data_IF_730680743691
#
_entry.id   IF_730680743691
#
_cell.length_a   1.000
_cell.length_b   1.000
_cell.length_c   1.000
_cell.angle_alpha   90.00
_cell.angle_beta   90.00
_cell.angle_gamma   90.00
#
_symmetry.space_group_name_H-M   'P 1'
#
loop_
_entity.id
_entity.type
_entity.pdbx_description
1 polymer ?
#
# COMPACT_ATOMS: atom_id res chain seq x y z
N UNK A 1 -54.92 16.43 40.20
CA UNK A 1 -53.42 15.16 40.11
C UNK A 1 -52.74 16.08 40.91
N UNK A 2 -51.95 17.34 40.13
CA UNK A 2 -50.89 17.62 41.05
C UNK A 2 -50.68 18.36 41.81
N UNK A 3 -51.92 18.51 42.73
CA UNK A 3 -51.90 19.34 44.14
C UNK A 3 -52.03 17.60 45.52
N UNK A 4 -52.77 16.59 44.47
CA UNK A 4 -52.36 15.17 45.60
C UNK A 4 -50.92 14.57 45.67
N UNK A 5 -50.22 15.02 44.78
CA UNK A 5 -48.67 14.03 44.38
C UNK A 5 -47.63 15.34 44.47
N UNK A 6 -48.35 16.59 45.12
CA UNK A 6 -47.21 17.40 45.69
C UNK A 6 -46.00 17.78 44.65
N UNK A 7 -46.41 17.90 43.32
CA UNK A 7 -45.30 18.25 42.11
C UNK A 7 -45.06 19.24 42.21
N UNK A 8 -45.56 20.37 42.74
CA UNK A 8 -45.34 21.61 42.63
C UNK A 8 -47.34 22.75 41.55
N UNK A 9 -46.92 23.52 41.45
CA UNK A 9 -47.83 24.26 40.53
C UNK A 9 -47.47 24.60 39.24
N UNK A 10 -48.49 24.52 38.19
CA UNK A 10 -48.78 24.32 36.67
C UNK A 10 -49.87 25.56 36.31
N UNK A 11 -49.62 26.38 35.36
CA UNK A 11 -50.45 27.13 35.03
C UNK A 11 -51.18 26.10 33.48
N UNK A 12 -52.35 25.90 33.70
CA UNK A 12 -53.28 25.22 33.00
C UNK A 12 -53.66 26.63 31.27
N UNK A 13 -53.78 26.26 30.64
CA UNK A 13 -54.47 27.48 29.37
C UNK A 13 -55.33 26.66 28.90
N UNK A 14 -56.45 26.73 29.05
CA UNK A 14 -57.62 25.82 28.52
C UNK A 14 -58.27 26.56 27.07
N UNK A 15 -57.78 26.10 25.88
CA UNK A 15 -57.74 26.36 24.63
C UNK A 15 -59.19 26.76 24.36
N UNK A 16 -60.28 26.35 24.91
CA UNK A 16 -61.81 26.88 24.52
C UNK A 16 -61.91 28.20 24.89
N UNK A 17 -61.55 28.90 26.26
CA UNK A 17 -61.97 29.79 26.82
C UNK A 17 -60.80 30.73 26.96
N UNK A 18 -59.64 30.92 25.82
CA UNK A 18 -58.64 31.22 26.04
C UNK A 18 -59.20 32.76 24.89
N UNK A 19 -59.19 34.17 25.67
CA UNK A 19 -59.04 35.33 25.31
C UNK A 19 -58.10 35.42 24.21
N UNK A 20 -57.93 35.60 22.74
CA UNK A 20 -57.05 35.91 21.85
C UNK A 20 -57.05 37.08 21.47
N UNK A 21 -56.19 37.61 20.66
CA UNK A 21 -56.46 38.60 20.30
C UNK A 21 -56.74 38.77 18.81
N UNK A 22 -57.86 39.57 18.30
CA UNK A 22 -59.05 39.93 17.21
C UNK A 22 -57.93 39.52 16.03
N UNK A 23 -57.84 38.50 14.89
CA UNK A 23 -57.71 38.83 13.39
C UNK A 23 -57.61 40.08 13.11
N UNK A 24 -58.38 40.94 13.11
CA UNK A 24 -58.12 42.26 12.59
C UNK A 24 -57.14 43.55 13.51
N UNK A 25 -56.84 42.95 14.48
CA UNK A 25 -56.09 43.52 15.32
C UNK A 25 -54.78 43.48 15.09
N UNK A 26 -54.62 41.65 14.97
CA UNK A 26 -52.91 41.46 14.52
C UNK A 26 -52.70 41.88 13.12
N UNK A 27 -53.44 41.90 12.45
CA UNK A 27 -53.38 42.67 10.80
C UNK A 27 -52.95 43.92 10.62
N UNK A 28 -53.53 44.79 11.53
CA UNK A 28 -53.34 46.00 11.25
C UNK A 28 -51.91 46.30 11.92
N UNK A 29 -51.18 45.68 13.01
CA UNK A 29 -50.27 46.02 13.35
C UNK A 29 -49.04 45.58 12.39
N UNK A 30 -49.41 44.06 11.35
CA UNK A 30 -48.60 43.57 10.77
C UNK A 30 -48.39 44.28 9.52
N UNK A 31 -49.62 45.00 8.77
CA UNK A 31 -49.61 46.13 7.42
C UNK A 31 -48.81 47.65 8.07
N UNK A 32 -48.59 48.02 9.41
CA UNK A 32 -48.44 48.94 10.16
C UNK A 32 -46.52 49.05 10.19
N UNK A 33 -46.01 47.52 10.20
CA UNK A 33 -45.12 47.13 10.48
C UNK A 33 -43.85 46.33 9.52
N UNK A 34 -44.95 45.92 7.55
CA UNK A 34 -44.11 45.21 7.44
C UNK A 34 -43.29 46.24 5.99
N UNK A 35 -43.70 47.39 5.99
CA UNK A 35 -42.65 48.68 5.81
C UNK A 35 -41.19 49.01 6.05
N UNK A 36 -41.39 48.49 7.15
CA UNK A 36 -39.43 48.27 8.45
C UNK A 36 -39.58 47.39 8.56
N UNK A 37 -38.57 46.40 7.99
CA UNK A 37 -37.59 45.22 8.09
C UNK A 37 -37.24 44.80 9.30
N UNK A 38 -36.99 45.93 9.93
CA UNK A 38 -36.46 45.54 11.45
C UNK A 38 -37.38 45.32 12.42
N UNK A 39 -38.71 45.06 12.19
CA UNK A 39 -39.82 44.59 13.10
C UNK A 39 -40.26 43.80 12.34
N UNK A 40 -40.96 42.92 13.37
CA UNK A 40 -41.44 41.09 13.14
C UNK A 40 -42.84 40.68 13.98
N UNK A 41 -43.68 40.34 13.72
CA UNK A 41 -44.81 39.76 14.23
C UNK A 41 -43.79 38.54 15.27
N UNK A 42 -43.80 39.06 16.75
CA UNK A 42 -43.71 37.39 17.06
C UNK A 42 -44.43 36.16 17.18
N UNK A 43 -45.84 35.78 16.33
CA UNK A 43 -46.40 35.13 16.02
C UNK A 43 -45.73 34.46 14.65
N UNK A 44 -45.28 35.48 14.68
CA UNK A 44 -44.80 35.23 12.80
C UNK A 44 -42.97 34.18 12.37
N UNK A 45 -42.60 34.69 14.19
CA UNK A 45 -40.89 34.33 14.12
C UNK A 45 -41.44 32.40 14.50
N UNK A 46 -42.33 32.22 15.22
CA UNK A 46 -42.38 31.20 16.05
C UNK A 46 -43.44 30.17 15.59
N UNK A 47 -42.47 28.88 15.21
CA UNK A 47 -43.25 27.90 14.10
C UNK A 47 -43.59 27.12 15.27
N UNK A 48 -45.24 26.59 15.14
CA UNK A 48 -45.89 25.45 15.69
C UNK A 48 -47.08 24.85 15.29
N UNK A 49 -47.65 23.85 15.75
CA UNK A 49 -48.54 22.87 15.12
C UNK A 49 -50.15 23.93 15.39
N UNK A 50 -50.96 23.63 14.36
CA UNK A 50 -52.58 24.55 14.10
C UNK A 50 -53.29 24.14 15.68
N UNK A 51 -52.93 23.05 16.38
CA UNK A 51 -53.59 22.53 17.29
C UNK A 51 -53.63 23.39 18.56
N UNK A 52 -52.01 23.60 18.58
CA UNK A 52 -52.08 25.00 19.56
C UNK A 52 -51.37 26.11 19.83
N UNK A 53 -52.40 26.82 18.61
CA UNK A 53 -52.01 28.17 18.02
C UNK A 53 -52.43 29.17 18.87
N UNK A 54 -53.89 28.77 19.42
CA UNK A 54 -54.47 29.49 20.21
C UNK A 54 -53.95 29.82 21.50
N UNK A 55 -53.10 28.57 21.69
CA UNK A 55 -52.22 28.78 22.91
C UNK A 55 -51.30 29.90 23.00
N UNK A 56 -50.40 29.76 21.48
CA UNK A 56 -49.13 30.93 20.84
C UNK A 56 -49.78 32.23 21.12
N UNK A 57 -50.83 32.76 20.55
CA UNK A 57 -51.38 33.61 20.05
C UNK A 57 -51.79 34.50 21.47
N UNK A 58 -52.47 33.41 22.63
CA UNK A 58 -52.62 34.06 23.80
C UNK A 58 -51.40 34.44 24.64
N UNK A 59 -50.24 33.47 24.58
CA UNK A 59 -48.83 34.32 25.26
C UNK A 59 -48.32 34.94 24.42
N UNK A 60 -48.54 35.03 23.58
CA UNK A 60 -47.62 36.10 22.63
C UNK A 60 -48.38 37.78 22.12
N UNK A 61 -49.49 37.67 22.16
CA UNK A 61 -50.27 38.51 21.67
C UNK A 61 -49.59 39.35 20.25
N UNK A 62 -49.95 40.42 20.28
CA UNK A 62 -49.87 41.54 19.23
C UNK A 62 -48.40 42.15 19.84
N UNK A 63 -47.96 41.26 20.18
CA UNK A 63 -45.98 41.64 20.58
C UNK A 63 -44.97 41.31 19.32
N UNK A 64 -44.38 42.50 18.86
CA UNK A 64 -43.58 42.81 17.86
C UNK A 64 -42.00 42.95 18.23
N UNK A 65 -41.08 41.87 17.28
CA UNK A 65 -39.65 41.53 17.82
C UNK A 65 -39.35 42.44 17.07
N UNK A 66 -37.75 43.15 17.60
CA UNK A 66 -36.75 44.34 17.06
C UNK A 66 -35.45 43.55 17.38
N UNK A 67 -34.53 44.04 16.68
CA UNK A 67 -33.72 43.99 16.32
C UNK A 67 -32.49 45.00 17.69
N UNK A 68 -33.15 46.12 17.73
CA UNK A 68 -32.71 46.67 18.82
C UNK A 68 -33.56 47.59 19.71
N UNK A 69 -33.29 48.02 20.84
CA UNK A 69 -33.87 48.74 21.73
C UNK A 69 -34.27 50.30 21.55
N UNK A 70 -33.21 51.03 20.71
CA UNK A 70 -33.75 52.23 20.10
C UNK A 70 -34.90 52.29 19.07
N UNK A 71 -34.76 51.38 18.73
CA UNK A 71 -36.01 50.63 17.49
C UNK A 71 -37.37 50.31 18.05
N UNK A 72 -37.08 49.48 19.13
CA UNK A 72 -38.43 49.33 20.33
C UNK A 72 -38.75 49.97 20.67
N UNK A 73 -38.20 51.33 21.28
CA UNK A 73 -38.74 52.34 21.57
C UNK A 73 -39.00 53.76 20.59
N UNK A 74 -38.95 53.40 19.37
CA UNK A 74 -39.08 54.33 18.16
C UNK A 74 -40.22 53.65 17.59
N UNK A 75 -40.86 52.66 17.75
CA UNK A 75 -41.84 51.79 17.42
C UNK A 75 -43.10 51.70 18.52
N UNK A 76 -42.68 51.86 20.17
CA UNK A 76 -43.68 52.31 21.19
C UNK A 76 -43.80 53.50 21.42
N UNK A 77 -43.03 54.47 21.71
CA UNK A 77 -42.88 55.69 21.92
C UNK A 77 -42.74 56.70 20.71
N UNK A 78 -42.36 56.47 18.87
CA UNK A 78 -42.47 57.49 18.30
C UNK A 78 -43.56 58.16 18.28
N UNK A 79 -43.56 59.03 16.98
CA UNK A 79 -44.60 60.27 16.34
C UNK A 79 -45.79 59.09 16.07
N UNK A 80 -45.41 57.78 15.45
CA UNK A 80 -46.65 57.04 14.86
C UNK A 80 -47.23 56.57 15.73
N UNK A 81 -47.06 56.44 16.82
CA UNK A 81 -47.72 56.28 18.15
C UNK A 81 -48.57 57.45 18.89
N UNK A 82 -48.11 58.40 18.88
CA UNK A 82 -48.66 59.65 19.24
C UNK A 82 -50.39 60.21 18.85
N UNK A 83 -50.30 59.75 18.07
CA UNK A 83 -51.75 59.84 17.47
C UNK A 83 -53.00 59.84 18.29
N UNK A 84 -53.54 60.58 18.70
CA UNK A 84 -54.84 60.59 19.95
C UNK A 84 -56.06 59.82 19.46
N UNK A 85 -55.94 59.31 17.95
CA UNK A 85 -57.28 58.40 17.70
C UNK A 85 -56.98 57.32 17.81
N UNK A 86 -55.95 56.43 17.99
CA UNK A 86 -54.91 55.67 17.10
C UNK A 86 -54.33 55.11 19.07
N UNK A 87 -55.57 54.48 19.54
CA UNK A 87 -54.29 53.96 21.38
C UNK A 87 -54.01 52.76 21.26
N UNK A 88 -53.35 52.57 20.26
CA UNK A 88 -52.67 50.79 19.83
C UNK A 88 -51.60 50.96 20.94
N UNK A 89 -51.41 50.73 21.94
CA UNK A 89 -49.83 50.48 22.69
C UNK A 89 -49.68 49.73 22.31
N UNK A 90 -48.66 49.17 21.46
CA UNK A 90 -47.62 47.85 21.39
C UNK A 90 -46.86 47.23 21.88
N UNK A 91 -46.84 46.10 22.62
CA UNK A 91 -45.47 45.63 23.39
C UNK A 91 -44.50 45.34 22.66
N UNK A 92 -43.19 45.43 22.13
CA UNK A 92 -42.08 45.68 21.24
C UNK A 92 -40.80 44.41 22.68
N UNK A 93 -40.32 43.60 22.07
CA UNK A 93 -39.64 42.92 22.77
C UNK A 93 -37.64 42.46 21.54
N UNK A 94 -36.98 43.10 22.19
CA UNK A 94 -35.21 42.99 21.10
C UNK A 94 -34.75 41.49 21.32
N UNK A 95 -34.05 41.45 20.13
CA UNK A 95 -33.26 39.89 20.22
C UNK A 95 -32.65 39.83 21.67
N UNK A 96 -31.93 41.06 22.24
CA UNK A 96 -30.97 41.56 23.65
C UNK A 96 -32.02 41.61 24.68
N UNK A 97 -33.13 40.74 24.37
CA UNK A 97 -33.93 40.19 25.66
C UNK A 97 -34.70 41.11 26.08
N UNK A 98 -34.74 42.77 26.06
CA UNK A 98 -35.69 43.66 26.62
C UNK A 98 -36.49 43.80 26.11
N UNK A 99 -37.57 44.20 27.03
CA UNK A 99 -38.99 44.42 26.82
C UNK A 99 -39.78 45.40 26.91
N UNK A 100 -40.67 45.99 26.36
CA UNK A 100 -41.63 47.79 26.25
C UNK A 100 -42.56 46.99 26.44
N UNK A 101 -43.41 47.10 27.70
CA UNK A 101 -44.84 46.62 27.97
C UNK A 101 -46.04 47.62 27.56
N UNK A 102 -46.76 46.72 27.35
CA UNK A 102 -48.53 48.09 26.72
C UNK A 102 -48.34 49.68 27.65
N UNK A 103 -48.16 49.26 28.87
CA UNK A 103 -48.01 49.94 30.19
C UNK A 103 -46.96 51.10 29.94
N UNK A 104 -46.08 50.70 28.62
CA UNK A 104 -44.86 52.16 28.76
C UNK A 104 -43.54 51.42 29.78
N UNK A 105 -43.51 50.33 30.74
CA UNK A 105 -42.73 49.98 31.61
C UNK A 105 -41.30 49.47 30.40
N UNK A 106 -40.67 49.52 30.71
CA UNK A 106 -39.65 48.74 30.13
C UNK A 106 -38.92 47.97 31.21
N UNK A 107 -38.15 46.83 30.39
CA UNK A 107 -37.38 45.74 31.35
C UNK A 107 -36.20 45.25 30.46
N UNK A 108 -35.12 45.75 31.51
CA UNK A 108 -34.13 45.61 30.93
C UNK A 108 -33.51 44.04 30.77
N UNK A 109 -32.75 43.68 29.54
CA UNK A 109 -31.59 42.83 29.50
C UNK A 109 -32.01 40.88 29.66
N UNK A 110 -31.27 39.96 28.94
CA UNK A 110 -31.13 38.82 29.26
C UNK A 110 -30.47 38.53 30.69
N UNK A 111 -31.40 38.26 31.58
CA UNK A 111 -30.97 37.14 33.15
C UNK A 111 -30.18 35.90 32.43
N UNK A 112 -29.10 36.21 33.43
CA UNK A 112 -28.66 34.26 33.07
C UNK A 112 -29.73 33.00 33.00
N UNK A 113 -30.79 33.67 33.95
CA UNK A 113 -32.15 32.28 33.87
C UNK A 113 -32.63 32.50 32.62
N UNK A 114 -32.99 33.44 31.61
CA UNK A 114 -33.22 33.41 30.38
C UNK A 114 -32.49 32.77 29.13
N UNK A 115 -31.32 32.67 29.47
CA UNK A 115 -29.89 32.43 28.80
C UNK A 115 -30.72 30.77 28.86
N UNK A 116 -30.28 30.42 29.66
CA UNK A 116 -31.06 28.90 30.55
C UNK A 116 -31.92 28.58 30.05
N UNK A 117 -33.19 29.13 29.82
CA UNK A 117 -34.13 28.77 29.18
C UNK A 117 -34.27 28.55 27.77
N UNK A 118 -33.07 29.31 26.94
CA UNK A 118 -33.20 29.61 25.69
C UNK A 118 -32.64 28.04 25.22
N UNK A 119 -30.94 27.71 25.62
CA UNK A 119 -30.69 26.36 25.67
C UNK A 119 -31.57 25.59 25.58
N UNK A 120 -32.78 24.93 25.91
CA UNK A 120 -33.61 24.15 26.12
C UNK A 120 -34.41 23.88 25.00
N UNK A 121 -34.16 24.65 23.70
CA UNK A 121 -34.56 24.72 22.35
C UNK A 121 -33.47 23.70 21.62
N UNK A 122 -31.90 23.68 21.69
CA UNK A 122 -31.05 23.03 21.46
C UNK A 122 -30.87 22.03 22.03
N UNK A 123 -31.03 21.12 23.19
CA UNK A 123 -31.24 20.06 23.57
C UNK A 123 -32.16 19.36 22.93
N UNK A 124 -33.45 19.78 22.56
CA UNK A 124 -34.05 19.11 21.97
C UNK A 124 -34.20 18.46 20.48
N UNK A 125 -33.41 19.49 19.83
CA UNK A 125 -33.01 19.19 18.44
C UNK A 125 -31.58 18.09 18.53
N UNK A 126 -30.77 18.18 19.54
CA UNK A 126 -29.64 17.27 19.80
C UNK A 126 -30.37 16.24 19.94
N UNK A 127 -31.56 15.74 21.03
CA UNK A 127 -32.26 14.14 21.65
C UNK A 127 -33.10 13.91 19.77
N UNK A 128 -33.57 15.08 18.98
CA UNK A 128 -34.23 14.08 18.14
C UNK A 128 -32.81 14.09 16.73
N UNK A 129 -31.50 14.48 16.61
CA UNK A 129 -30.48 14.13 15.63
C UNK A 129 -29.69 12.46 16.77
N UNK A 130 -29.62 12.01 18.13
CA UNK A 130 -29.64 10.92 18.33
C UNK A 130 -30.59 9.98 18.25
N UNK A 131 -31.59 10.43 17.79
CA UNK A 131 -32.42 9.52 17.95
C UNK A 131 -32.72 8.68 16.34
N UNK A 132 -32.68 9.88 15.33
CA UNK A 132 -32.20 9.28 13.89
C UNK A 132 -30.91 8.75 13.37
N UNK A 133 -29.90 9.02 14.25
CA UNK A 133 -28.52 8.35 14.12
C UNK A 133 -28.92 7.10 14.77
N UNK A 134 -29.39 6.66 16.18
CA UNK A 134 -29.78 5.45 15.98
C UNK A 134 -30.46 4.69 15.35
N UNK A 135 -31.95 5.23 14.89
CA UNK A 135 -32.64 4.64 13.92
C UNK A 135 -31.67 3.75 12.96
N UNK A 136 -30.86 4.94 12.65
CA UNK A 136 -30.23 4.78 10.84
C UNK A 136 -28.80 3.30 11.29
N UNK A 137 -28.69 3.83 12.66
CA UNK A 137 -27.54 2.43 12.97
C UNK A 137 -28.31 0.83 12.96
N UNK A 138 -29.90 0.99 13.15
CA UNK A 138 -30.55 -0.27 13.27
C UNK A 138 -31.10 -0.37 11.97
N UNK A 139 -31.32 -0.08 11.16
CA UNK A 139 -31.53 -0.36 10.06
C UNK A 139 -29.98 -0.48 9.02
N UNK A 140 -29.20 -0.40 9.10
CA UNK A 140 -27.53 -0.92 9.24
C UNK A 140 -27.39 -1.97 9.20
N UNK A 141 -27.75 -2.38 11.04
CA UNK A 141 -27.57 -3.56 11.43
C UNK A 141 -28.33 -4.65 10.69
N UNK A 142 -29.89 -4.35 10.58
CA UNK A 142 -30.94 -5.45 9.93
C UNK A 142 -30.77 -5.54 8.74
N UNK A 143 -29.80 -4.46 7.82
CA UNK A 143 -29.32 -5.07 6.73
C UNK A 143 -28.33 -6.14 6.58
N UNK A 144 -27.29 -5.84 7.49
CA UNK A 144 -26.24 -6.71 8.32
C UNK A 144 -26.75 -8.42 8.26
N UNK A 145 -28.26 -8.22 9.20
CA UNK A 145 -28.66 -9.86 9.87
C UNK A 145 -29.89 -10.13 8.29
N UNK A 146 -30.04 -9.99 7.77
CA UNK A 146 -31.00 -10.03 6.88
C UNK A 146 -30.26 -10.99 5.92
N UNK A 147 -29.43 -11.33 5.66
CA UNK A 147 -28.17 -11.99 4.84
C UNK A 147 -28.12 -13.37 5.58
N UNK A 148 -27.34 -13.11 7.10
CA UNK A 148 -27.36 -14.39 8.17
C UNK A 148 -28.02 -15.88 7.93
N UNK A 149 -29.53 -15.50 6.91
CA UNK A 149 -30.34 -16.67 6.87
C UNK A 149 -30.37 -17.74 5.84
N UNK A 150 -29.32 -17.09 4.73
CA UNK A 150 -29.35 -17.64 3.86
C UNK A 150 -27.92 -18.93 3.28
N UNK A 151 -26.69 -18.52 4.35
CA UNK A 151 -25.63 -19.46 4.15
C UNK A 151 -25.14 -19.53 5.77
N UNK A 152 -25.03 -20.62 6.47
CA UNK A 152 -24.84 -20.93 7.78
C UNK A 152 -23.49 -21.07 7.75
N UNK A 153 -22.54 -20.91 6.66
CA UNK A 153 -21.22 -21.48 6.67
C UNK A 153 -20.10 -20.18 6.89
N UNK A 154 -20.73 -18.94 5.98
CA UNK A 154 -20.06 -18.29 6.26
C UNK A 154 -19.71 -17.15 7.43
N UNK A 155 -18.90 -17.79 8.24
CA UNK A 155 -18.47 -16.62 9.58
C UNK A 155 -17.41 -16.16 8.94
N UNK A 156 -17.56 -14.99 7.89
CA UNK A 156 -16.49 -14.26 7.92
C UNK A 156 -17.00 -12.47 8.61
N UNK A 157 -16.12 -12.57 9.89
CA UNK A 157 -16.37 -11.18 10.35
C UNK A 157 -16.25 -9.76 10.02
N UNK A 158 -16.56 -9.98 8.22
CA UNK A 158 -16.43 -8.40 7.80
C UNK A 158 -17.81 -8.44 6.84
N UNK A 159 -18.65 -7.65 6.73
CA UNK A 159 -19.79 -7.55 6.36
C UNK A 159 -19.76 -7.31 5.00
N UNK A 160 -20.97 -6.57 4.40
CA UNK A 160 -21.17 -5.92 3.02
C UNK A 160 -19.85 -5.75 2.25
N UNK A 161 -19.21 -4.57 3.31
CA UNK A 161 -18.13 -4.01 2.77
C UNK A 161 -16.69 -4.83 2.30
N UNK A 162 -16.54 -6.09 3.04
CA UNK A 162 -15.76 -6.98 2.65
C UNK A 162 -15.96 -7.52 1.17
N UNK A 163 -17.63 -7.61 0.84
CA UNK A 163 -18.04 -8.42 -0.09
C UNK A 163 -17.88 -7.56 -1.61
N UNK A 164 -18.29 -5.94 -1.07
CA UNK A 164 -18.14 -4.88 -2.02
C UNK A 164 -16.54 -4.92 -2.85
N UNK A 165 -15.74 -5.22 -2.28
CA UNK A 165 -14.14 -5.38 -2.34
C UNK A 165 -13.67 -6.78 -3.10
N UNK A 166 -14.45 -7.89 -2.94
CA UNK A 166 -14.09 -8.68 -3.01
C UNK A 166 -14.52 -8.51 -4.44
N UNK A 167 -16.19 -8.19 -4.59
CA UNK A 167 -16.74 -8.14 -6.33
C UNK A 167 -15.99 -6.87 -6.84
N UNK A 168 -15.61 -5.50 -6.26
CA UNK A 168 -14.65 -4.76 -6.86
C UNK A 168 -13.58 -5.43 -7.47
N UNK A 169 -12.85 -6.13 -6.54
CA UNK A 169 -11.41 -6.93 -6.97
C UNK A 169 -11.73 -7.95 -8.23
N UNK A 170 -12.73 -8.56 -8.39
CA UNK A 170 -13.04 -9.30 -9.26
C UNK A 170 -13.50 -9.29 -10.51
N UNK A 171 -14.18 -7.75 -10.46
CA UNK A 171 -14.42 -7.16 -11.56
C UNK A 171 -13.42 -6.42 -12.22
N UNK A 172 -11.99 -5.85 -11.17
CA UNK A 172 -10.61 -5.40 -11.96
C UNK A 172 -10.02 -6.14 -12.82
N UNK A 173 -10.57 -7.49 -12.11
CA UNK A 173 -9.45 -8.99 -12.75
C UNK A 173 -10.45 -9.44 -13.88
N UNK A 174 -11.65 -9.14 -14.07
CA UNK A 174 -12.33 -9.81 -15.06
C UNK A 174 -11.83 -8.59 -16.44
N UNK A 175 -11.88 -7.22 -15.99
CA UNK A 175 -11.89 -6.08 -17.02
C UNK A 175 -10.67 -5.80 -17.19
N UNK A 176 -9.43 -6.46 -16.55
CA UNK A 176 -8.12 -6.25 -17.22
C UNK A 176 -8.00 -7.56 -18.19
N UNK A 177 -8.17 -9.19 -17.66
CA UNK A 177 -8.11 -10.04 -18.67
C UNK A 177 -8.80 -9.68 -19.61
N UNK A 178 -10.36 -8.91 -20.06
CA UNK A 178 -11.14 -8.74 -21.25
C UNK A 178 -10.14 -7.81 -22.08
N UNK A 179 -9.42 -6.43 -21.51
CA UNK A 179 -8.62 -5.79 -21.99
C UNK A 179 -7.43 -6.50 -23.14
N UNK A 180 -7.25 -7.58 -22.24
CA UNK A 180 -5.58 -8.39 -22.78
C UNK A 180 -6.09 -9.31 -23.75
N UNK A 181 -7.41 -10.07 -23.18
CA UNK A 181 -7.93 -11.01 -24.60
C UNK A 181 -8.35 -9.91 -25.75
N UNK A 182 -8.82 -8.61 -25.94
CA UNK A 182 -9.18 -8.14 -26.89
C UNK A 182 -7.72 -7.59 -27.72
N UNK A 183 -6.55 -7.12 -26.96
CA UNK A 183 -5.36 -6.78 -27.51
C UNK A 183 -4.83 -7.89 -28.21
N UNK A 184 -4.80 -9.39 -27.40
CA UNK A 184 -4.43 -10.59 -28.15
C UNK A 184 -5.17 -10.75 -29.36
N UNK A 185 -6.30 -10.93 -29.53
CA UNK A 185 -7.15 -10.90 -30.70
C UNK A 185 -6.51 -9.53 -31.60
N UNK A 186 -6.67 -8.62 -31.40
CA UNK A 186 -6.37 -7.55 -32.55
C UNK A 186 -4.98 -7.76 -33.16
N UNK A 187 -4.17 -8.48 -32.06
CA UNK A 187 -2.84 -8.52 -32.76
C UNK A 187 -2.81 -9.87 -33.78
N UNK A 188 -3.57 -10.66 -33.30
CA UNK A 188 -4.06 -11.79 -33.74
C UNK A 188 -4.46 -11.55 -35.14
N UNK A 189 -5.30 -10.99 -34.98
CA UNK A 189 -6.33 -10.43 -36.71
C UNK A 189 -5.51 -9.45 -37.77
N UNK A 190 -4.32 -8.76 -37.08
CA UNK A 190 -3.51 -8.51 -38.07
C UNK A 190 -2.11 -8.69 -38.37
N UNK A 191 -1.96 -9.98 -37.09
CA UNK A 191 -0.89 -10.61 -38.18
C UNK A 191 -1.67 -11.90 -39.31
N UNK A 192 -2.76 -12.06 -39.08
CA UNK A 192 -3.61 -12.90 -40.28
C UNK A 192 -3.95 -12.26 -41.29
N UNK A 193 -4.20 -11.13 -41.38
CA UNK A 193 -4.20 -10.14 -42.27
C UNK A 193 -2.62 -10.25 -43.36
N UNK A 194 -1.67 -9.79 -42.42
CA UNK A 194 -0.25 -9.57 -42.81
C UNK A 194 0.17 -10.88 -43.42
N UNK A 195 -0.40 -12.31 -43.33
CA UNK A 195 -0.47 -13.65 -43.39
C UNK A 195 -0.12 -13.89 -44.55
N UNK A 196 -2.00 -13.42 -44.73
CA UNK A 196 -3.06 -13.94 -46.55
C UNK A 196 -2.37 -12.54 -47.18
N UNK A 197 -1.97 -11.59 -46.72
CA UNK A 197 -1.10 -11.06 -48.24
C UNK A 197 -0.06 -11.36 -48.42
N UNK A 198 1.15 -12.14 -47.95
CA UNK A 198 1.87 -12.72 -47.85
C UNK A 198 2.10 -13.55 -48.83
N UNK A 199 0.65 -14.39 -48.44
CA UNK A 199 0.77 -15.78 -49.15
C UNK A 199 0.00 -15.48 -50.58
N UNK A 200 -1.20 -14.46 -50.58
CA UNK A 200 -1.76 -14.04 -51.94
C UNK A 200 -0.32 -13.56 -53.00
N UNK A 201 1.38 -13.19 -52.18
CA UNK A 201 2.05 -12.58 -53.14
C UNK A 201 2.98 -13.62 -53.61
N UNK A 202 2.93 -14.44 -52.65
CA UNK A 202 3.68 -15.73 -53.00
C UNK A 202 3.38 -17.01 -53.77
N UNK A 203 2.14 -16.92 -53.82
CA UNK A 203 1.32 -17.61 -54.43
C UNK A 203 1.36 -17.00 -56.09
N UNK A 204 1.26 -15.63 -56.52
CA UNK A 204 1.15 -14.91 -57.64
C UNK A 204 3.38 -15.41 -57.97
N UNK A 205 4.01 -15.06 -57.56
CA UNK A 205 5.47 -15.21 -57.86
C UNK A 205 5.62 -16.87 -58.28
N UNK A 206 5.35 -17.75 -57.18
CA UNK A 206 5.16 -19.16 -58.14
C UNK A 206 4.61 -19.26 -59.42
N UNK A 207 3.24 -18.74 -59.55
CA UNK A 207 2.84 -18.70 -60.59
C UNK A 207 3.58 -18.06 -61.95
N UNK A 208 4.28 -16.91 -61.54
CA UNK A 208 5.14 -16.52 -62.53
C UNK A 208 6.38 -17.03 -62.60
N UNK A 209 6.73 -17.60 -61.73
CA UNK A 209 8.37 -18.67 -61.71
C UNK A 209 7.90 -19.91 -62.52
N UNK A 210 6.53 -20.37 -62.64
CA UNK A 210 6.29 -21.86 -63.25
C UNK A 210 6.54 -21.32 -64.78
N UNK A 211 5.74 -20.61 -65.11
CA UNK A 211 5.85 -19.75 -66.65
C UNK A 211 7.30 -19.61 -67.02
N UNK A 212 8.05 -18.73 -66.35
CA UNK A 212 9.27 -18.80 -66.96
C UNK A 212 10.02 -20.08 -66.98
N UNK A 213 9.83 -20.98 -66.22
CA UNK A 213 10.52 -22.29 -66.28
C UNK A 213 10.01 -23.29 -67.68
N UNK A 214 8.60 -22.86 -67.78
CA UNK A 214 8.27 -23.50 -69.18
C UNK A 214 8.80 -22.91 -70.17
N UNK A 215 9.25 -21.77 -70.37
CA UNK A 215 9.40 -21.15 -71.23
C UNK A 215 11.22 -21.19 -71.40
N UNK A 216 11.64 -21.64 -70.70
CA UNK A 216 13.13 -21.90 -70.35
C UNK A 216 13.28 -23.45 -71.10
N UNK A 217 12.02 -24.31 -70.55
CA UNK A 217 12.78 -25.78 -71.00
C UNK A 217 12.52 -25.66 -72.53
N UNK A 218 11.44 -24.93 -72.96
CA UNK A 218 11.44 -25.02 -74.66
C UNK A 218 12.54 -24.60 -75.08
N UNK A 219 13.23 -23.56 -74.88
CA UNK A 219 14.02 -22.59 -75.34
C UNK A 219 15.35 -24.15 -74.94
N UNK A 220 15.68 -24.63 -74.27
CA UNK A 220 16.70 -25.51 -73.54
C UNK A 220 16.26 -26.75 -74.99
N UNK A 221 15.10 -27.31 -74.87
CA UNK A 221 14.89 -28.31 -75.92
C UNK A 221 15.14 -28.00 -77.49
N UNK A 222 14.78 -26.51 -77.36
CA UNK A 222 15.14 -26.28 -79.11
C UNK A 222 16.45 -26.03 -79.16
N UNK A 223 17.39 -25.72 -78.29
CA UNK A 223 18.97 -25.13 -78.20
C UNK A 223 19.82 -27.13 -77.81
N UNK A 224 19.02 -27.97 -77.80
CA UNK A 224 19.35 -28.99 -77.89
C UNK A 224 19.25 -30.38 -79.42
N UNK A 225 17.83 -29.65 -79.61
CA UNK A 225 17.63 -29.95 -81.25
C UNK A 225 18.45 -29.62 -82.38
N UNK A 226 18.77 -27.85 -82.04
CA UNK A 226 19.71 -27.30 -82.79
C UNK A 226 21.20 -27.67 -82.75
N UNK A 227 21.97 -28.08 -81.18
CA UNK A 227 23.19 -28.61 -81.00
C UNK A 227 23.36 -29.72 -81.97
N UNK A 228 22.08 -30.65 -81.95
CA UNK A 228 22.11 -32.27 -82.49
C UNK A 228 22.44 -32.25 -84.02
N UNK A 229 21.69 -31.39 -84.75
CA UNK A 229 21.87 -31.00 -86.09
C UNK A 229 22.87 -30.62 -86.60
N UNK A 230 23.82 -29.57 -85.50
CA UNK A 230 25.11 -28.87 -85.88
C UNK A 230 26.08 -29.85 -85.63
N UNK A 231 26.01 -30.82 -84.88
CA UNK A 231 26.81 -32.03 -84.51
C UNK A 231 26.97 -32.98 -85.45
N UNK A 232 25.49 -33.35 -86.11
CA UNK A 232 25.44 -34.33 -87.58
C UNK A 232 26.13 -33.57 -88.62
N UNK A 233 25.83 -32.40 -89.05
CA UNK A 233 26.62 -31.30 -89.48
C UNK A 233 28.16 -31.35 -89.88
N UNK A 234 28.52 -31.53 -88.74
CA UNK A 234 29.81 -31.37 -88.77
C UNK A 234 30.48 -33.58 -88.80
N UNK A 235 29.73 -34.09 -88.32
CA UNK A 235 29.79 -35.09 -88.46
C UNK A 235 29.77 -35.41 -89.74
N UNK A 236 29.17 -35.06 -91.00
CA UNK A 236 28.73 -35.62 -91.84
C UNK A 236 30.55 -34.90 -93.08
N UNK A 237 30.93 -33.39 -92.86
CA UNK A 237 31.82 -32.44 -93.12
C UNK A 237 33.21 -33.53 -92.75
N UNK A 238 32.87 -33.79 -91.46
CA UNK A 238 34.76 -34.62 -91.10
C UNK A 238 34.52 -36.15 -91.56
N UNK A 239 33.55 -37.03 -91.79
CA UNK A 239 33.53 -38.37 -92.93
C UNK A 239 33.80 -37.63 -93.93
N UNK A 240 33.62 -36.58 -94.73
CA UNK A 240 33.99 -36.45 -96.15
C UNK A 240 35.38 -35.89 -96.26
N UNK A 241 35.80 -35.39 -95.30
CA UNK A 241 37.45 -34.70 -95.76
C UNK A 241 38.27 -35.88 -94.50
N UNK A 242 37.73 -36.96 -93.45
CA UNK A 242 38.54 -37.95 -92.87
C UNK A 242 38.66 -39.01 -93.81
N UNK A 243 37.33 -39.67 -94.59
CA UNK A 243 37.31 -40.93 -95.01
C UNK A 243 38.31 -41.29 -95.82
N UNK A 244 38.86 -40.44 -96.49
CA UNK A 244 39.74 -40.98 -97.45
C UNK A 244 41.41 -41.04 -96.60
N UNK A 245 41.59 -40.83 -95.64
CA UNK A 245 42.34 -40.44 -94.73
C UNK A 245 42.20 -41.93 -93.72
N UNK A 246 41.17 -42.24 -93.41
CA UNK A 246 40.91 -43.32 -92.38
C UNK A 246 40.73 -44.07 -93.08
N UNK A 247 40.51 -44.88 -94.51
CA UNK A 247 40.34 -46.06 -95.05
C UNK A 247 41.85 -46.12 -95.51
N UNK A 248 42.69 -45.27 -95.63
CA UNK A 248 44.37 -45.32 -96.10
C UNK A 248 45.04 -45.92 -95.09
N UNK A 249 44.79 -45.10 -93.33
CA UNK A 249 45.79 -45.67 -92.20
C UNK A 249 44.78 -46.57 -91.05
N UNK A 250 43.18 -47.22 -91.91
CA UNK A 250 43.30 -48.48 -91.14
C UNK A 250 42.59 -47.83 -89.77
N UNK A 251 42.50 -46.61 -89.50
CA UNK A 251 41.60 -45.99 -88.23
C UNK A 251 40.33 -46.23 -88.40
N UNK A 252 39.43 -47.02 -87.67
CA UNK A 252 37.65 -47.08 -87.93
C UNK A 252 37.15 -45.69 -87.12
N UNK A 253 37.95 -45.19 -86.08
CA UNK A 253 37.32 -43.85 -85.50
C UNK A 253 38.35 -42.94 -85.25
N UNK A 254 38.22 -42.08 -86.08
CA UNK A 254 39.21 -40.93 -85.80
C UNK A 254 38.93 -39.71 -84.04
N UNK A 255 37.81 -40.28 -84.04
CA UNK A 255 36.54 -39.44 -82.75
C UNK A 255 37.53 -40.20 -81.64
N UNK A 256 37.11 -41.37 -81.35
CA UNK A 256 37.89 -42.61 -80.39
C UNK A 256 39.70 -42.43 -80.67
N UNK A 257 40.18 -42.07 -81.58
CA UNK A 257 41.40 -41.50 -81.14
C UNK A 257 41.82 -39.95 -80.87
N UNK A 258 41.31 -39.22 -81.19
CA UNK A 258 41.57 -37.71 -80.72
C UNK A 258 40.73 -37.67 -79.32
N UNK A 259 39.89 -37.92 -79.30
CA UNK A 259 39.34 -38.01 -77.61
C UNK A 259 40.15 -38.99 -76.64
N UNK A 260 40.96 -40.38 -76.59
CA UNK A 260 41.85 -40.69 -75.98
C UNK A 260 43.34 -40.39 -75.86
N UNK A 261 43.45 -39.50 -77.16
CA UNK A 261 44.95 -39.03 -76.98
C UNK A 261 44.84 -37.20 -75.78
N UNK A 262 43.47 -36.88 -76.45
CA UNK A 262 42.86 -35.78 -76.05
C UNK A 262 42.58 -35.18 -73.99
N UNK A 263 41.90 -37.58 -73.65
CA UNK A 263 41.69 -37.36 -72.67
C UNK A 263 43.38 -37.75 -72.02
N UNK A 264 44.05 -38.18 -72.30
CA UNK A 264 45.41 -38.53 -71.96
C UNK A 264 46.32 -37.34 -71.58
N UNK A 265 45.99 -36.00 -72.67
CA UNK A 265 46.33 -34.92 -72.50
C UNK A 265 45.85 -33.80 -71.15
N UNK A 266 45.01 -34.33 -71.25
CA UNK A 266 43.65 -33.53 -69.83
C UNK A 266 44.12 -33.86 -68.86
N UNK A 267 44.04 -35.69 -68.59
CA UNK A 267 44.81 -36.24 -67.15
C UNK A 267 46.40 -35.44 -67.15
N UNK A 268 47.00 -35.37 -68.08
CA UNK A 268 48.26 -34.73 -67.59
C UNK A 268 48.40 -33.24 -67.42
N UNK A 269 47.63 -32.58 -68.13
CA UNK A 269 47.15 -30.71 -67.74
C UNK A 269 46.84 -30.99 -66.28
N UNK A 270 46.22 -31.91 -66.18
CA UNK A 270 45.17 -32.22 -64.56
C UNK A 270 46.41 -32.44 -63.41
N UNK A 271 47.23 -33.45 -63.31
CA UNK A 271 48.83 -33.71 -62.85
C UNK A 271 49.29 -32.79 -62.89
N UNK A 272 49.52 -31.92 -63.69
CA UNK A 272 50.55 -30.56 -63.92
C UNK A 272 49.71 -29.48 -63.16
N UNK A 273 48.33 -29.76 -63.42
CA UNK A 273 47.91 -28.27 -62.82
C UNK A 273 48.03 -28.24 -61.10
N UNK A 274 47.78 -29.90 -60.74
CA UNK A 274 47.62 -30.00 -59.46
C UNK A 274 49.41 -30.39 -58.22
N UNK A 275 50.38 -30.39 -59.26
CA UNK A 275 51.56 -30.32 -58.81
C UNK A 275 51.82 -28.93 -58.83
N UNK A 276 51.61 -28.08 -59.43
CA UNK A 276 51.89 -26.67 -59.49
C UNK A 276 50.72 -25.73 -58.24
N UNK A 277 49.80 -26.62 -58.43
CA UNK A 277 48.68 -26.13 -56.74
C UNK A 277 49.34 -26.27 -55.51
N UNK A 278 50.38 -27.46 -55.25
CA UNK A 278 50.65 -27.85 -54.42
C UNK A 278 52.12 -27.14 -53.93
N UNK A 279 52.77 -27.29 -55.31
CA UNK A 279 54.02 -26.24 -55.20
C UNK A 279 53.68 -25.12 -54.67
N UNK A 280 52.75 -24.22 -55.31
CA UNK A 280 51.92 -23.28 -54.04
C UNK A 280 51.86 -22.74 -52.95
N UNK A 281 50.57 -24.07 -52.63
CA UNK A 281 50.78 -23.92 -51.61
C UNK A 281 51.81 -24.40 -50.64
N UNK A 282 52.80 -25.02 -50.94
CA UNK A 282 53.71 -25.41 -49.82
C UNK A 282 54.75 -23.90 -49.91
N UNK A 283 54.98 -23.41 -51.15
CA UNK A 283 55.44 -21.92 -51.02
C UNK A 283 54.86 -21.31 -49.99
N UNK A 284 53.60 -21.12 -49.92
CA UNK A 284 52.71 -20.01 -48.82
C UNK A 284 53.00 -20.73 -47.68
N UNK A 285 52.93 -21.99 -47.41
CA UNK A 285 53.03 -22.64 -46.14
C UNK A 285 54.57 -22.37 -45.86
N UNK A 286 55.63 -22.30 -46.04
CA UNK A 286 57.20 -21.79 -46.36
C UNK A 286 57.47 -20.66 -45.49
N UNK A 287 56.46 -19.67 -46.56
CA UNK A 287 56.42 -18.14 -46.41
C UNK A 287 55.67 -17.37 -44.92
N UNK A 288 54.50 -18.53 -44.85
CA UNK A 288 53.60 -18.12 -43.57
C UNK A 288 54.45 -18.62 -41.97
N UNK A 289 55.00 -20.09 -42.40
CA UNK A 289 56.51 -20.33 -41.21
C UNK A 289 57.58 -19.14 -40.96
N UNK A 290 57.84 -19.14 -42.11
CA UNK A 290 59.33 -18.12 -42.06
C UNK A 290 58.76 -16.50 -41.52
N UNK A 291 57.74 -16.34 -41.83
CA UNK A 291 56.65 -15.07 -41.11
C UNK A 291 56.29 -14.85 -39.75
N UNK A 292 56.14 -16.16 -38.56
CA UNK A 292 55.90 -16.68 -37.79
C UNK A 292 56.95 -15.83 -36.92
N UNK A 293 57.30 -14.71 -36.35
CA UNK A 293 57.70 -14.23 -35.58
C UNK A 293 57.74 -14.93 -33.94
N UNK A 294 58.24 -15.93 -33.62
CA UNK A 294 57.92 -16.47 -32.25
C UNK A 294 59.12 -15.63 -31.20
N UNK A 295 59.36 -14.94 -31.71
CA UNK A 295 60.49 -14.04 -30.64
C UNK A 295 59.41 -13.16 -30.11
N UNK A 296 58.56 -12.67 -30.49
CA UNK A 296 58.13 -11.19 -29.75
C UNK A 296 56.98 -12.42 -28.69
N UNK A 297 56.15 -13.49 -29.13
CA UNK A 297 55.30 -14.81 -28.48
C UNK A 297 56.53 -14.67 -26.60
N UNK A 298 58.13 -15.26 -27.21
CA UNK A 298 58.89 -15.93 -26.33
C UNK A 298 58.97 -15.32 -25.55
N UNK A 299 59.48 -13.37 -25.80
CA UNK A 299 59.30 -12.56 -25.45
C UNK A 299 58.19 -11.98 -24.23
N UNK A 300 57.03 -12.19 -24.55
CA UNK A 300 55.81 -12.03 -23.86
C UNK A 300 55.67 -12.84 -22.81
N UNK A 301 55.99 -14.19 -23.20
CA UNK A 301 56.20 -15.38 -22.11
C UNK A 301 57.02 -15.02 -21.14
N UNK A 302 58.13 -14.12 -21.80
CA UNK A 302 59.61 -14.37 -20.34
C UNK A 302 59.23 -13.32 -19.71
N UNK A 303 58.58 -12.06 -20.22
CA UNK A 303 57.64 -11.34 -19.32
C UNK A 303 56.95 -11.69 -18.46
N UNK A 304 55.96 -12.19 -18.72
CA UNK A 304 54.51 -13.34 -17.77
C UNK A 304 55.52 -14.39 -16.64
N UNK A 305 55.98 -14.85 -16.98
CA UNK A 305 57.07 -15.75 -16.03
C UNK A 305 58.14 -14.94 -15.30
N UNK A 306 58.44 -13.90 -15.28
CA UNK A 306 59.22 -12.64 -14.33
C UNK A 306 57.89 -12.22 -13.01
N UNK A 307 56.95 -11.75 -14.14
CA UNK A 307 55.74 -11.22 -13.25
C UNK A 307 55.06 -12.26 -12.25
N UNK A 308 55.34 -13.34 -12.67
CA UNK A 308 54.60 -14.47 -11.48
C UNK A 308 55.90 -14.97 -10.54
N UNK A 309 57.22 -15.07 -11.20
CA UNK A 309 57.53 -15.22 -9.97
C UNK A 309 57.72 -13.98 -9.01
N UNK A 310 57.75 -12.97 -9.05
CA UNK A 310 57.58 -11.25 -8.54
C UNK A 310 56.13 -12.00 -7.31
N UNK A 311 55.00 -12.05 -7.93
CA UNK A 311 53.91 -12.29 -7.12
C UNK A 311 54.08 -13.59 -6.51
N UNK A 312 54.87 -14.62 -6.69
CA UNK A 312 55.06 -15.96 -6.21
C UNK A 312 55.96 -15.74 -4.98
N UNK A 313 57.12 -14.31 -5.05
CA UNK A 313 57.93 -14.47 -3.97
C UNK A 313 57.00 -13.49 -2.84
N UNK A 314 56.45 -12.34 -3.64
CA UNK A 314 55.71 -11.80 -2.28
C UNK A 314 54.40 -12.67 -1.90
N UNK A 315 53.86 -13.80 -2.25
CA UNK A 315 52.75 -14.86 -1.89
C UNK A 315 53.66 -15.16 -0.61
N UNK A 316 54.80 -16.23 -0.90
CA UNK A 316 55.53 -16.28 0.15
C UNK A 316 55.97 -15.80 1.22
N UNK A 317 56.19 -14.64 1.36
CA UNK A 317 56.32 -13.62 2.11
C UNK A 317 55.54 -13.42 3.26
N UNK A 318 54.09 -13.15 2.51
CA UNK A 318 52.78 -12.45 3.40
C UNK A 318 52.35 -13.82 4.07
N UNK A 319 52.83 -15.34 3.43
CA UNK A 319 52.17 -16.50 3.83
C UNK A 319 52.66 -16.98 4.89
N UNK A 320 54.41 -16.56 4.99
CA UNK A 320 55.16 -16.48 6.53
C UNK A 320 54.82 -15.59 7.41
N UNK A 321 54.69 -14.37 7.04
CA UNK A 321 54.32 -12.94 8.04
C UNK A 321 52.61 -13.67 8.77
N UNK A 322 51.60 -14.54 8.16
CA UNK A 322 50.68 -14.60 8.55
C UNK A 322 50.30 -15.60 9.36
N UNK A 323 51.87 -16.79 8.80
CA UNK A 323 52.10 -18.02 9.87
C UNK A 323 51.89 -17.63 11.33
N UNK A 324 53.10 -16.41 11.58
CA UNK A 324 53.80 -16.02 12.57
C UNK A 324 52.56 -15.15 13.38
N UNK A 325 51.84 -14.12 12.32
CA UNK A 325 50.45 -13.49 13.05
C UNK A 325 49.86 -15.10 14.05
N UNK A 326 49.66 -16.14 13.18
CA UNK A 326 48.73 -17.10 13.54
C UNK A 326 49.31 -17.44 14.69
N UNK A 327 50.70 -18.24 15.13
CA UNK A 327 51.28 -18.64 16.16
C UNK A 327 50.97 -17.65 17.46
N UNK A 328 51.29 -16.55 17.03
CA UNK A 328 51.18 -15.48 17.71
C UNK A 328 49.85 -15.51 18.61
N UNK A 329 48.95 -15.09 17.95
CA UNK A 329 47.27 -15.23 18.33
C UNK A 329 46.91 -17.08 18.85
N UNK A 330 47.43 -17.69 18.51
CA UNK A 330 47.27 -19.16 18.98
C UNK A 330 47.85 -19.19 20.45
N UNK A 331 48.90 -18.24 20.84
CA UNK A 331 49.87 -18.41 22.19
C UNK A 331 49.15 -17.43 22.92
N UNK A 332 48.72 -16.28 22.70
CA UNK A 332 47.83 -15.09 23.01
C UNK A 332 46.33 -16.21 23.59
N UNK A 333 46.14 -16.62 22.26
CA UNK A 333 44.54 -17.26 23.15
C UNK A 333 44.55 -18.38 24.56
N UNK A 334 45.90 -19.20 24.12
CA UNK A 334 46.19 -20.26 24.96
C UNK A 334 46.60 -19.76 26.63
N UNK A 335 47.13 -18.44 26.30
CA UNK A 335 47.39 -17.62 27.79
C UNK A 335 46.19 -17.46 28.33
N UNK A 336 45.19 -16.48 27.46
CA UNK A 336 43.60 -16.28 28.01
C UNK A 336 42.90 -17.28 28.74
N UNK A 337 42.87 -18.36 28.08
CA UNK A 337 42.39 -19.88 28.32
C UNK A 337 42.74 -20.54 29.55
N UNK A 338 43.84 -20.31 29.60
CA UNK A 338 44.61 -20.66 31.08
C UNK A 338 44.41 -19.02 32.35
N UNK A 339 44.10 -17.99 31.90
CA UNK A 339 43.65 -17.30 33.12
C UNK A 339 42.60 -17.19 33.26
N UNK A 340 41.26 -17.74 32.37
CA UNK A 340 39.64 -17.55 32.13
C UNK A 340 39.91 -18.93 33.15
N UNK A 341 40.18 -20.09 33.19
CA UNK A 341 40.42 -21.01 33.86
C UNK A 341 40.86 -20.71 35.60
N UNK A 342 41.79 -19.93 35.78
CA UNK A 342 42.37 -19.72 37.08
C UNK A 342 41.20 -19.02 38.00
N UNK A 343 40.56 -18.10 37.30
CA UNK A 343 39.60 -16.95 37.47
C UNK A 343 38.03 -18.15 38.00
N UNK A 344 38.10 -18.75 37.44
CA UNK A 344 36.94 -19.58 37.01
C UNK A 344 37.09 -20.29 38.87
N UNK A 345 37.82 -21.18 38.10
CA UNK A 345 38.21 -22.41 39.80
C UNK A 345 38.36 -21.45 40.87
N UNK A 346 38.67 -19.59 41.03
CA UNK A 346 39.49 -19.33 42.39
C UNK A 346 37.69 -18.46 42.39
N UNK A 347 36.76 -18.14 41.84
CA UNK A 347 35.18 -17.60 41.68
C UNK A 347 34.51 -18.98 42.73
N UNK A 348 35.05 -20.11 41.86
CA UNK A 348 34.05 -21.52 42.91
C UNK A 348 34.51 -21.32 44.00
N UNK A 349 35.84 -21.20 44.20
CA UNK A 349 36.56 -21.15 46.02
C UNK A 349 35.84 -20.27 46.67
N UNK A 350 35.86 -19.00 46.45
CA UNK A 350 35.50 -17.92 47.08
C UNK A 350 33.90 -18.02 47.17
N UNK A 351 33.12 -18.66 46.30
CA UNK A 351 31.60 -18.80 46.76
C UNK A 351 31.14 -20.30 47.15
N UNK A 352 32.33 -21.06 48.11
CA UNK A 352 31.97 -22.04 48.43
C UNK A 352 32.25 -21.39 50.05
N UNK A 353 33.45 -21.14 50.36
CA UNK A 353 33.92 -19.95 51.66
C UNK A 353 32.76 -18.86 51.76
N UNK A 354 32.26 -17.68 50.92
CA UNK A 354 31.08 -17.20 51.00
C UNK A 354 29.54 -17.82 51.52
N UNK A 355 29.66 -18.86 50.68
CA UNK A 355 28.51 -20.05 51.68
C UNK A 355 28.59 -20.45 53.09
N UNK A 356 29.93 -20.98 53.60
CA UNK A 356 29.87 -21.45 54.69
C UNK A 356 30.10 -20.06 56.16
N UNK A 357 30.72 -18.92 54.86
CA UNK A 357 30.78 -18.00 56.37
C UNK A 357 29.24 -17.48 56.32
N UNK A 358 28.64 -17.53 55.34
CA UNK A 358 26.93 -17.53 55.45
C UNK A 358 26.30 -18.18 56.18
N UNK A 359 26.59 -19.87 56.47
CA UNK A 359 25.59 -20.33 57.13
C UNK A 359 26.42 -20.23 59.02
N UNK A 360 27.92 -20.32 59.19
CA UNK A 360 28.40 -19.30 60.53
C UNK A 360 27.40 -18.51 60.92
N UNK A 361 27.41 -17.45 60.18
CA UNK A 361 26.75 -16.16 60.39
C UNK A 361 25.14 -16.23 61.01
N UNK A 362 24.83 -17.40 60.38
CA UNK A 362 23.10 -18.11 60.54
C UNK A 362 22.98 -18.73 61.72
N UNK A 363 23.70 -19.59 62.04
CA UNK A 363 24.08 -20.18 63.19
C UNK A 363 24.36 -19.28 64.42
N UNK A 364 25.39 -18.22 64.36
CA UNK A 364 25.58 -17.55 65.21
C UNK A 364 24.36 -16.05 65.59
N UNK A 365 23.58 -15.98 64.90
CA UNK A 365 21.90 -14.94 64.63
C UNK A 365 21.27 -16.16 65.66
N UNK A 366 21.11 -17.37 64.91
CA UNK A 366 20.12 -18.31 66.02
C UNK A 366 20.83 -18.54 67.66
N UNK A 367 21.98 -18.61 67.65
CA UNK A 367 22.51 -18.35 68.92
C UNK A 367 22.00 -17.42 70.16
N UNK A 368 22.55 -16.12 69.12
CA UNK A 368 22.49 -14.81 69.62
C UNK A 368 20.75 -14.36 70.05
N UNK A 369 20.21 -14.95 69.26
CA UNK A 369 18.53 -14.92 69.26
C UNK A 369 18.06 -15.76 70.42
N UNK A 370 18.61 -16.85 70.58
CA UNK A 370 18.39 -17.88 71.89
C UNK A 370 18.75 -17.39 73.13
N UNK A 371 19.88 -16.30 73.26
CA UNK A 371 21.09 -15.85 74.23
C UNK A 371 19.66 -15.04 74.47
N UNK A 372 19.51 -13.92 74.08
CA UNK A 372 18.68 -12.98 73.94
C UNK A 372 17.24 -13.36 74.50
N UNK A 373 16.50 -14.31 74.12
CA UNK A 373 15.38 -15.21 74.66
C UNK A 373 15.77 -15.33 76.22
N UNK A 374 16.63 -16.10 76.54
CA UNK A 374 17.42 -16.33 77.69
C UNK A 374 17.54 -15.68 78.84
N UNK A 375 18.13 -14.07 78.23
CA UNK A 375 18.37 -13.27 78.91
C UNK A 375 17.37 -12.77 79.29
N UNK A 376 16.21 -12.05 78.47
CA UNK A 376 14.88 -11.57 78.81
C UNK A 376 14.15 -12.55 79.76
N UNK A 377 13.92 -13.71 79.61
CA UNK A 377 13.54 -15.12 80.76
C UNK A 377 14.05 -15.02 81.92
N UNK A 378 15.27 -14.51 82.08
CA UNK A 378 16.15 -14.20 83.76
C UNK A 378 15.60 -12.76 84.09
N UNK A 379 16.05 -12.01 83.39
CA UNK A 379 15.40 -10.66 83.71
C UNK A 379 13.97 -10.56 84.53
N UNK A 380 13.73 -11.41 83.60
CA UNK A 380 12.01 -11.19 84.05
C UNK A 380 11.61 -12.23 85.10
N UNK A 381 12.47 -13.29 85.54
CA UNK A 381 12.41 -13.60 86.85
C UNK A 381 13.36 -12.96 87.74
N UNK A 382 14.46 -12.44 88.07
CA UNK A 382 14.54 -11.39 88.64
C UNK A 382 13.90 -10.14 89.04
N UNK A 383 13.20 -10.07 88.11
CA UNK A 383 11.88 -8.58 88.18
C UNK A 383 11.31 -9.26 88.99
N UNK A 384 10.79 -10.70 88.90
CA UNK A 384 9.98 -11.69 90.09
C UNK A 384 10.32 -11.61 91.44
N UNK A 385 11.46 -11.83 91.49
CA UNK A 385 12.28 -12.32 93.11
C UNK A 385 12.38 -10.88 93.35
N UNK A 386 12.52 -9.66 92.76
CA UNK A 386 12.81 -8.23 93.42
C UNK A 386 11.63 -7.94 93.76
N UNK A 387 10.31 -8.31 93.19
CA UNK A 387 9.01 -8.02 93.67
C UNK A 387 9.10 -9.37 94.51
N UNK A 388 9.14 -9.78 94.90
CA UNK A 388 9.17 -11.05 96.39
C UNK A 388 9.94 -10.02 97.46
N UNK A 389 11.34 -10.18 97.35
CA UNK A 389 12.19 -9.38 98.46
C UNK A 389 11.72 -8.21 98.74
N UNK A 390 10.95 -7.44 97.99
CA UNK A 390 10.47 -6.15 98.10
C UNK A 390 8.83 -6.21 98.95
N UNK A 391 8.11 -7.17 98.73
CA UNK A 391 6.98 -7.75 99.57
C UNK A 391 7.84 -8.65 100.60
N UNK A 392 8.57 -9.17 100.64
CA UNK A 392 9.39 -9.69 102.15
C UNK A 392 9.74 -8.91 103.07
N UNK A 393 10.17 -7.34 102.90
CA UNK A 393 11.01 -6.09 103.17
C UNK A 393 10.08 -5.75 103.92
N UNK A 394 8.57 -5.38 103.11
CA UNK A 394 7.60 -4.69 103.46
C UNK A 394 6.88 -5.70 104.12
N UNK A 395 7.00 -6.78 104.48
CA UNK A 395 6.22 -7.38 105.56
C UNK A 395 6.95 -7.28 107.20
N UNK A 396 8.64 -7.41 106.71
CA UNK A 396 9.50 -7.17 107.81
C UNK A 396 9.34 -5.73 108.75
N UNK A 397 8.86 -4.53 107.47
CA UNK A 397 8.84 -3.52 108.05
C UNK A 397 7.56 -2.99 108.76
N UNK A 398 6.42 -4.00 108.68
CA UNK A 398 5.41 -3.71 109.55
C UNK A 398 5.44 -4.28 110.74
N UNK A 399 6.50 -5.39 111.14
CA UNK A 399 6.87 -6.34 112.39
C UNK A 399 7.72 -5.48 113.13
N UNK A 400 7.93 -4.27 113.16
CA UNK A 400 8.35 -3.57 114.12
C UNK A 400 7.86 -2.25 113.97
#
# INVERSE_FOLDING_TARGET
WLRNNQIGTATFLPLDSLQIPSPASTERIRAMIEPDGRYRLALDVISCDETVKRALMYAVGNTVVSDDLDSARQLCFGERSRNPSDHNKIKAVTTGGAVISKAGTMTGGVTRFDTSKATRFDDRELDKLKNRKEELDKERLNLDSVEEVEDPHRHSRGGHASKIEELQNSVGNLKNRSSYTQSDLDYTNSKLKEQNSLLVSTTKQIAKLQRNLSVAEREIEQFTISAQEAKEAVRDIEEAHFGPFRSKTGLQDFHAYDETRGKEREIYLKKRRTIREHMEKLKAKKQYEKGKDFSQLIESAKKRLADHEEKLAASKQREADLLEKVANTKAKLADAESVLKQASDNEKELEAIVQEIQNEYKDSQAKQLNMSKAINTAESTLERLRAKLHETLQKARVEE
#
